data_IF_694537813928
#
_entry.id   IF_694537813928
#
_cell.length_a   1.000
_cell.length_b   1.000
_cell.length_c   1.000
_cell.angle_alpha   90.00
_cell.angle_beta   90.00
_cell.angle_gamma   90.00
#
_symmetry.space_group_name_H-M   'P 1'
#
loop_
_entity.id
_entity.type
_entity.pdbx_description
1 polymer ?
#
# COMPACT_ATOMS: atom_id res chain seq x y z
N UNK A 1 -7.98 -6.08 -5.22
CA UNK A 1 -9.16 -7.08 -5.24
C UNK A 1 -9.53 -7.63 -6.75
N UNK A 2 -10.31 -8.60 -6.76
CA UNK A 2 -10.66 -9.60 -8.26
C UNK A 2 -11.80 -9.07 -8.45
N UNK A 3 -12.00 -9.00 -9.68
CA UNK A 3 -13.22 -8.71 -10.35
C UNK A 3 -14.63 -9.09 -10.04
N UNK A 4 -14.61 -10.26 -9.83
CA UNK A 4 -15.89 -10.87 -9.09
C UNK A 4 -16.36 -10.36 -7.61
N UNK A 5 -15.08 -9.99 -6.88
CA UNK A 5 -15.38 -9.50 -5.81
C UNK A 5 -15.81 -8.09 -5.50
N UNK A 6 -14.94 -7.27 -6.71
CA UNK A 6 -15.68 -6.13 -6.68
C UNK A 6 -17.07 -5.77 -7.36
N UNK A 7 -17.47 -6.88 -7.69
CA UNK A 7 -18.86 -6.90 -8.64
C UNK A 7 -20.08 -7.19 -7.28
N UNK A 8 -19.22 -8.13 -6.61
CA UNK A 8 -20.30 -8.15 -5.71
C UNK A 8 -20.46 -6.98 -4.42
N UNK A 9 -19.36 -6.13 -4.00
CA UNK A 9 -19.71 -4.69 -3.51
C UNK A 9 -20.39 -4.06 -4.00
N UNK A 10 -20.72 -3.94 -5.54
CA UNK A 10 -21.32 -3.15 -6.15
C UNK A 10 -22.58 -3.91 -5.92
N UNK A 11 -23.14 -5.21 -6.32
CA UNK A 11 -24.28 -5.64 -5.76
C UNK A 11 -24.81 -5.26 -4.44
N UNK A 12 -23.91 -5.11 -3.36
CA UNK A 12 -23.99 -5.29 -1.78
C UNK A 12 -24.72 -3.40 -1.34
N UNK A 13 -23.52 -2.91 -2.53
CA UNK A 13 -23.49 -0.99 -2.58
C UNK A 13 -25.31 -0.56 -3.15
N UNK A 14 -25.70 -1.40 -4.09
CA UNK A 14 -27.35 -1.41 -5.01
C UNK A 14 -28.37 -1.65 -4.06
N UNK A 15 -28.19 -2.85 -3.37
CA UNK A 15 -29.11 -3.38 -2.23
C UNK A 15 -29.06 -3.04 -0.97
N UNK A 16 -28.25 -2.13 -0.26
CA UNK A 16 -28.25 -1.03 0.65
C UNK A 16 -28.28 0.34 0.38
N UNK A 17 -28.19 0.84 -0.80
CA UNK A 17 -28.77 2.13 -1.19
C UNK A 17 -27.21 2.53 -0.71
N UNK A 18 -26.13 2.59 -1.18
CA UNK A 18 -25.06 2.90 -1.16
C UNK A 18 -24.02 3.52 -2.04
N UNK A 19 -23.28 4.67 -1.85
CA UNK A 19 -22.74 4.94 -2.74
C UNK A 19 -20.86 4.53 -2.84
N UNK A 20 -20.27 4.26 -3.81
CA UNK A 20 -18.78 3.60 -3.07
C UNK A 20 -17.47 4.89 -3.18
N UNK A 21 -16.49 4.70 -3.07
CA UNK A 21 -15.67 5.38 -3.01
C UNK A 21 -14.31 4.31 -3.21
N UNK A 22 -13.77 4.59 -4.12
CA UNK A 22 -12.64 4.01 -4.73
C UNK A 22 -11.34 4.27 -5.03
N UNK A 23 -10.43 3.53 -4.25
CA UNK A 23 -8.88 4.13 -4.40
C UNK A 23 -8.34 3.60 -5.26
N UNK A 24 -8.19 4.14 -6.26
CA UNK A 24 -7.36 3.67 -7.60
C UNK A 24 -6.28 3.87 -7.86
N UNK A 25 -5.71 4.50 -7.10
CA UNK A 25 -4.21 5.13 -7.13
C UNK A 25 -3.48 3.94 -7.74
N UNK A 26 -3.29 2.63 -7.51
CA UNK A 26 -2.62 1.80 -8.16
C UNK A 26 -3.33 0.79 -9.17
N UNK A 27 -3.99 1.30 -9.74
CA UNK A 27 -4.88 0.45 -11.25
C UNK A 27 -3.88 -0.13 -11.99
N UNK A 28 -2.96 0.49 -12.11
CA UNK A 28 -2.34 0.19 -13.51
C UNK A 28 -0.62 -0.31 -12.78
N UNK A 29 -0.78 -0.68 -11.81
CA UNK A 29 0.43 -1.57 -10.78
C UNK A 29 -0.15 -2.84 -10.75
N UNK A 30 -0.55 -3.58 -11.43
CA UNK A 30 -1.19 -4.92 -10.97
C UNK A 30 0.17 -5.83 -11.71
N UNK A 31 0.47 -6.95 -10.78
CA UNK A 31 1.55 -7.89 -11.17
C UNK A 31 1.44 -8.94 -12.59
N UNK A 32 -0.02 -9.21 -12.87
CA UNK A 32 -0.51 -10.30 -13.78
C UNK A 32 -0.70 -10.02 -14.90
N UNK A 33 -1.73 -8.74 -14.59
CA UNK A 33 -2.43 -8.06 -15.24
C UNK A 33 -2.36 -6.99 -15.96
N UNK A 34 -2.48 -6.45 -17.22
CA UNK A 34 -2.36 -5.05 -17.91
C UNK A 34 -2.53 -4.14 -16.60
N UNK A 35 -3.98 -4.27 -16.33
CA UNK A 35 -4.64 -3.34 -15.32
C UNK A 35 -5.49 -3.92 -14.38
N UNK A 36 -5.70 -3.34 -13.28
CA UNK A 36 -6.17 -4.04 -12.40
C UNK A 36 -8.53 -3.30 -13.00
N UNK A 37 -9.23 -4.13 -12.96
CA UNK A 37 -10.98 -3.14 -12.28
C UNK A 37 -11.18 -2.07 -12.07
N UNK A 38 -11.50 -1.50 -12.61
CA UNK A 38 -11.94 -0.10 -12.13
C UNK A 38 -13.32 0.22 -12.08
N UNK A 39 -14.06 0.98 -11.39
CA UNK A 39 -15.21 1.36 -10.63
C UNK A 39 -16.03 1.59 -12.00
N UNK A 40 -15.17 2.25 -12.82
CA UNK A 40 -16.14 2.79 -14.39
C UNK A 40 -16.51 1.47 -14.95
N UNK A 41 -15.53 0.04 -14.65
CA UNK A 41 -16.04 -1.01 -15.74
C UNK A 41 -17.06 -1.71 -14.71
N UNK A 42 -17.44 -1.26 -13.40
CA UNK A 42 -18.33 -2.67 -13.19
C UNK A 42 -19.47 -1.57 -12.57
N UNK A 43 -19.22 -0.24 -12.15
CA UNK A 43 -20.07 0.22 -11.37
C UNK A 43 -22.08 0.35 -11.10
N UNK A 44 -22.15 0.35 -13.04
CA UNK A 44 -23.22 0.38 -13.65
C UNK A 44 -23.91 2.12 -12.86
N UNK A 45 -25.47 1.70 -12.34
CA UNK A 45 -26.26 2.32 -11.95
C UNK A 45 -25.96 3.10 -10.52
N UNK A 46 -24.69 2.72 -9.74
CA UNK A 46 -24.82 2.65 -8.70
C UNK A 46 -23.77 4.53 -8.43
N UNK A 47 -24.14 5.05 -7.47
CA UNK A 47 -23.16 6.40 -7.20
C UNK A 47 -22.19 6.37 -7.12
N UNK A 48 -20.84 6.77 -7.24
CA UNK A 48 -19.97 6.23 -6.93
C UNK A 48 -18.70 7.43 -7.08
N UNK A 49 -17.58 7.05 -6.44
CA UNK A 49 -16.15 8.44 -6.51
C UNK A 49 -14.84 7.60 -6.69
N UNK A 50 -14.45 7.91 -7.63
CA UNK A 50 -13.12 6.84 -8.40
C UNK A 50 -11.44 7.88 -7.86
N UNK A 51 -10.98 7.84 -7.04
CA UNK A 51 -10.03 8.68 -6.77
C UNK A 51 -8.60 8.12 -7.47
N UNK A 52 -7.98 8.96 -8.69
CA UNK A 52 -7.12 8.80 -9.05
C UNK A 52 -5.77 9.72 -9.24
N UNK A 53 -4.39 9.44 -9.62
CA UNK A 53 -3.30 10.23 -9.64
C UNK A 53 -2.09 9.61 -9.96
N UNK A 54 -1.24 10.33 -10.14
CA UNK A 54 0.17 10.25 -10.94
C UNK A 54 1.34 10.17 -9.82
N UNK A 55 0.71 9.93 -8.62
CA UNK A 55 1.41 9.39 -7.20
C UNK A 55 2.66 8.39 -7.48
N UNK A 56 2.22 7.19 -8.21
CA UNK A 56 2.26 5.64 -8.02
C UNK A 56 2.33 5.25 -9.71
N UNK A 57 2.03 5.25 -10.30
CA UNK A 57 2.00 4.92 -11.47
C UNK A 57 3.08 5.51 -12.48
N UNK A 58 2.98 7.03 -12.29
CA UNK A 58 3.98 8.04 -12.67
C UNK A 58 5.53 7.89 -11.95
N UNK A 59 5.44 7.07 -11.00
CA UNK A 59 6.06 7.63 -9.53
C UNK A 59 6.59 8.98 -9.16
N UNK A 60 5.27 9.83 -9.29
CA UNK A 60 5.56 11.50 -9.34
C UNK A 60 4.87 11.56 -7.31
N UNK A 61 5.18 11.44 -6.55
CA UNK A 61 4.61 11.42 -5.45
C UNK A 61 4.80 13.22 -5.04
N UNK A 62 5.59 13.53 -5.20
CA UNK A 62 6.06 14.98 -5.26
C UNK A 62 5.35 15.73 -6.23
N UNK A 63 4.27 15.80 -6.90
CA UNK A 63 3.29 16.56 -7.67
C UNK A 63 2.74 17.09 -7.03
N UNK A 64 2.38 16.41 -5.90
CA UNK A 64 1.12 16.39 -5.12
C UNK A 64 0.05 16.29 -5.70
N UNK A 65 -0.63 15.73 -7.19
CA UNK A 65 -1.83 15.78 -8.38
C UNK A 65 -2.27 14.72 -8.32
N UNK A 66 -3.78 14.72 -8.07
CA UNK A 66 -4.49 13.81 -8.04
C UNK A 66 -5.98 14.19 -8.76
N UNK A 67 -6.56 13.61 -9.00
CA UNK A 67 -7.92 13.82 -9.23
C UNK A 67 -8.94 12.79 -8.85
N UNK A 68 -10.07 13.19 -9.12
CA UNK A 68 -11.78 12.30 -8.81
C UNK A 68 -12.57 12.20 -9.99
N UNK A 69 -12.87 11.01 -10.48
CA UNK A 69 -14.25 10.57 -11.74
C UNK A 69 -15.58 10.28 -10.86
N UNK A 70 -16.48 11.34 -11.07
CA UNK A 70 -17.95 10.93 -10.24
C UNK A 70 -18.75 10.13 -11.14
N UNK A 71 -19.33 9.40 -10.86
CA UNK A 71 -20.41 8.50 -11.61
C UNK A 71 -21.62 8.46 -11.01
N UNK A 72 -22.59 8.72 -11.82
CA UNK A 72 -24.21 8.35 -11.34
C UNK A 72 -24.53 9.37 -10.22
N UNK A 73 -24.09 10.51 -10.22
CA UNK A 73 -24.39 11.33 -9.36
C UNK A 73 -25.82 12.34 -9.21
N UNK A 74 -26.45 11.69 -10.85
CA UNK A 74 -28.36 12.43 -11.04
C UNK A 74 -28.82 11.39 -10.41
N UNK A 75 -28.60 10.12 -10.15
CA UNK A 75 -29.30 8.60 -9.32
C UNK A 75 -29.87 8.78 -8.20
N UNK A 76 -28.92 9.60 -7.34
CA UNK A 76 -29.22 9.84 -5.98
C UNK A 76 -29.20 11.46 -5.49
N UNK A 77 -29.85 12.45 -4.37
CA UNK A 77 -29.62 13.38 -4.59
C UNK A 77 -29.18 14.05 -2.95
N UNK A 78 -28.67 12.92 -2.29
CA UNK A 78 -27.77 12.92 -1.16
C UNK A 78 -26.88 13.03 -1.98
N UNK A 79 -26.52 11.78 -2.50
CA UNK A 79 -25.10 11.65 -3.26
C UNK A 79 -24.61 12.93 -3.91
N UNK A 80 -25.72 13.47 -4.59
CA UNK A 80 -25.10 14.83 -5.66
C UNK A 80 -25.03 16.07 -4.25
N UNK A 81 -25.21 16.66 -3.73
CA UNK A 81 -25.18 17.55 -2.04
C UNK A 81 -24.06 16.62 -1.90
N UNK A 82 -23.44 15.89 -1.50
CA UNK A 82 -22.55 15.21 -0.65
C UNK A 82 -21.40 15.93 -2.26
N UNK A 83 -21.39 15.40 -3.64
CA UNK A 83 -20.61 15.87 -4.26
C UNK A 83 -20.43 17.55 -4.64
N UNK A 84 -21.81 17.86 -4.23
CA UNK A 84 -21.36 19.58 -4.26
C UNK A 84 -20.63 19.84 -3.36
N UNK A 85 -20.66 19.72 -2.15
CA UNK A 85 -20.35 20.19 -1.19
C UNK A 85 -18.54 19.60 -1.09
N UNK A 86 -18.03 18.46 -1.69
CA UNK A 86 -16.80 18.35 -2.03
C UNK A 86 -16.22 19.34 -2.87
N UNK A 87 -16.76 19.54 -3.86
CA UNK A 87 -16.33 20.70 -5.13
C UNK A 87 -16.29 21.79 -4.25
N UNK A 88 -17.21 22.71 -3.43
CA UNK A 88 -17.63 23.43 -2.46
C UNK A 88 -16.04 23.77 -1.67
N UNK A 89 -15.47 22.38 -1.07
CA UNK A 89 -14.34 22.53 -0.13
C UNK A 89 -13.14 22.25 -0.76
N UNK A 90 -13.20 22.37 -2.17
CA UNK A 90 -11.82 22.23 -3.34
C UNK A 90 -12.21 23.49 -3.81
N UNK A 91 -12.83 24.45 -3.53
CA UNK A 91 -13.11 25.84 -4.04
C UNK A 91 -12.29 26.85 -2.75
N UNK A 92 -11.96 26.15 -1.55
CA UNK A 92 -10.97 26.66 -0.62
C UNK A 92 -9.61 26.42 -0.84
N UNK A 93 -9.39 25.68 -2.07
CA UNK A 93 -8.09 25.83 -2.06
C UNK A 93 -7.92 26.64 -3.19
N UNK A 94 -7.26 27.51 -3.05
CA UNK A 94 -7.17 29.30 -3.74
C UNK A 94 -6.17 28.63 -5.26
N UNK A 95 -5.07 28.27 -4.87
CA UNK A 95 -4.45 27.95 -5.97
C UNK A 95 -3.86 26.36 -6.00
N UNK A 96 -4.47 25.19 -7.09
CA UNK A 96 -3.70 23.92 -7.15
C UNK A 96 -2.43 23.90 -8.18
N UNK A 97 -1.39 23.17 -7.98
CA UNK A 97 -0.36 22.68 -8.60
C UNK A 97 -0.81 22.62 -10.03
N UNK A 98 -0.71 23.66 -10.82
CA UNK A 98 -1.18 24.04 -12.23
C UNK A 98 -0.07 22.99 -13.23
N UNK A 99 1.60 23.30 -12.89
CA UNK A 99 2.23 22.38 -13.87
C UNK A 99 1.71 20.89 -14.17
N UNK A 100 1.69 20.47 -12.67
CA UNK A 100 1.38 18.72 -13.23
C UNK A 100 0.01 18.36 -13.80
N UNK A 101 -0.84 19.00 -13.59
CA UNK A 101 -2.01 19.05 -14.30
C UNK A 101 -2.19 19.38 -15.87
N UNK A 102 -1.31 20.50 -16.23
CA UNK A 102 -1.06 20.77 -17.63
C UNK A 102 0.08 19.63 -18.61
N UNK A 103 0.84 18.76 -17.66
CA UNK A 103 1.64 17.18 -17.87
C UNK A 103 0.63 16.63 -18.25
N UNK A 104 -0.09 16.06 -17.60
CA UNK A 104 -0.94 14.99 -17.03
C UNK A 104 -1.38 14.25 -19.07
N UNK A 105 -1.78 15.09 -19.71
CA UNK A 105 -2.49 14.81 -21.00
C UNK A 105 -1.31 14.56 -22.03
N UNK A 106 -0.17 14.91 -21.64
CA UNK A 106 0.69 14.68 -22.47
C UNK A 106 1.50 13.62 -22.56
N UNK A 107 1.74 13.06 -21.06
CA UNK A 107 1.97 11.98 -20.71
C UNK A 107 1.19 10.78 -20.70
N UNK A 108 0.14 11.06 -20.77
CA UNK A 108 -0.47 9.80 -20.72
C UNK A 108 -1.42 9.47 -22.74
N UNK A 109 -0.89 10.22 -23.23
CA UNK A 109 -1.21 10.01 -24.91
C UNK A 109 0.24 10.05 -25.40
N UNK A 110 1.33 9.85 -24.64
CA UNK A 110 3.05 9.47 -24.82
C UNK A 110 2.74 8.05 -25.54
N UNK A 111 2.88 7.64 -26.66
CA UNK A 111 3.50 6.43 -27.00
C UNK A 111 4.46 5.71 -26.40
N UNK A 112 4.92 6.05 -25.32
CA UNK A 112 5.92 4.94 -24.63
C UNK A 112 5.19 4.98 -23.15
N UNK A 113 4.19 5.79 -22.72
CA UNK A 113 3.29 4.95 -21.63
C UNK A 113 2.93 4.18 -21.13
N UNK A 114 2.44 2.87 -22.49
CA UNK A 114 2.31 1.45 -22.23
C UNK A 114 3.31 0.77 -21.79
N UNK A 115 4.60 1.03 -22.48
CA UNK A 115 6.24 0.22 -22.24
C UNK A 115 6.29 0.69 -20.94
N UNK A 116 5.88 1.90 -20.69
CA UNK A 116 6.48 2.04 -19.09
C UNK A 116 6.07 1.28 -18.16
N UNK A 117 4.25 1.09 -18.48
CA UNK A 117 3.42 0.37 -17.48
C UNK A 117 3.64 -0.99 -17.14
N UNK A 118 4.26 -1.43 -18.64
CA UNK A 118 4.59 -3.19 -18.81
C UNK A 118 5.93 -3.30 -17.68
N UNK A 119 7.12 -2.24 -17.96
CA UNK A 119 8.47 -2.52 -17.17
C UNK A 119 7.90 -2.33 -16.41
N UNK A 120 7.23 -1.28 -15.35
CA UNK A 120 6.76 -1.60 -13.88
C UNK A 120 6.20 -2.62 -13.55
N UNK A 121 5.39 -3.24 -14.03
CA UNK A 121 4.46 -4.51 -14.14
C UNK A 121 6.14 -5.52 -13.57
N UNK A 122 6.06 -5.28 -15.10
CA UNK A 122 7.48 -6.63 -14.98
C UNK A 122 8.06 -6.39 -13.60
N UNK A 123 9.28 -5.45 -13.68
CA UNK A 123 9.70 -5.01 -12.17
C UNK A 123 9.34 -5.50 -10.77
N UNK A 124 8.17 -4.82 -10.46
CA UNK A 124 7.15 -5.08 -9.14
C UNK A 124 7.05 -6.55 -9.28
N UNK A 125 6.58 -7.75 -10.14
CA UNK A 125 6.42 -8.65 -9.95
C UNK A 125 7.49 -9.67 -9.82
N UNK A 126 8.73 -9.04 -10.09
CA UNK A 126 10.07 -10.05 -10.35
C UNK A 126 10.48 -9.38 -8.53
N UNK A 127 10.49 -8.23 -8.07
CA UNK A 127 10.82 -7.86 -6.22
C UNK A 127 9.63 -8.92 -5.43
N UNK A 128 8.19 -9.18 -6.35
CA UNK A 128 7.11 -9.68 -5.09
C UNK A 128 7.65 -11.39 -5.14
N UNK A 129 7.89 -11.97 -6.40
CA UNK A 129 8.63 -12.92 -6.48
C UNK A 129 9.72 -12.96 -5.23
N UNK A 130 10.94 -12.60 -5.36
CA UNK A 130 12.29 -12.32 -4.66
C UNK A 130 11.51 -12.27 -3.24
N UNK A 131 11.01 -11.44 -3.12
CA UNK A 131 10.32 -11.29 -1.57
C UNK A 131 9.99 -12.46 -0.77
N UNK A 132 8.78 -12.81 -1.56
CA UNK A 132 7.99 -14.46 -1.21
C UNK A 132 8.77 -15.43 -0.96
N UNK A 133 9.88 -15.59 -2.10
CA UNK A 133 11.00 -17.28 -2.31
C UNK A 133 11.51 -16.81 -0.82
N UNK A 134 12.50 -15.66 -0.04
CA UNK A 134 13.16 -15.69 1.09
C UNK A 134 11.85 -15.40 2.09
N UNK A 135 10.97 -14.97 2.11
CA UNK A 135 9.48 -14.74 3.60
C UNK A 135 9.42 -16.25 3.90
N UNK A 136 8.82 -16.63 2.45
CA UNK A 136 8.19 -17.78 2.72
C UNK A 136 8.43 -19.03 3.55
N UNK A 137 10.24 -18.81 3.85
CA UNK A 137 10.75 -20.26 4.09
C UNK A 137 10.77 -19.71 5.90
N UNK A 138 10.62 -18.56 6.44
CA UNK A 138 10.42 -18.24 7.86
C UNK A 138 9.58 -18.93 8.69
N UNK A 139 9.62 -19.60 9.56
CA UNK A 139 9.14 -20.39 10.75
C UNK A 139 7.76 -19.10 11.56
N UNK A 140 6.75 -19.07 11.74
CA UNK A 140 5.96 -18.02 12.61
C UNK A 140 5.51 -16.84 11.60
N UNK A 141 5.61 -16.68 10.68
CA UNK A 141 5.06 -15.45 10.23
C UNK A 141 4.20 -16.43 8.79
N UNK A 142 3.31 -15.31 8.01
CA UNK A 142 2.77 -15.33 6.94
C UNK A 142 3.21 -14.45 5.65
N UNK A 143 3.30 -14.88 4.58
CA UNK A 143 3.92 -13.56 4.01
C UNK A 143 3.31 -14.07 2.20
N UNK A 144 1.94 -13.54 2.56
CA UNK A 144 1.29 -13.88 1.12
C UNK A 144 2.05 -13.23 -0.18
N UNK A 145 2.36 -14.08 -1.44
CA UNK A 145 2.95 -13.35 -2.80
C UNK A 145 1.99 -11.95 -2.74
N UNK A 146 2.76 -10.98 -3.11
CA UNK A 146 2.06 -9.65 -4.06
C UNK A 146 1.71 -9.82 -5.14
N UNK A 147 0.08 -9.36 -5.48
CA UNK A 147 -0.41 -9.12 -7.02
C UNK A 147 -0.20 -8.11 -7.59
N UNK A 148 0.15 -6.90 -6.71
CA UNK A 148 -0.50 -5.70 -7.43
C UNK A 148 -0.11 -4.60 -6.64
N UNK A 149 0.26 -3.33 -6.93
CA UNK A 149 1.19 -2.70 -5.96
C UNK A 149 2.35 -2.45 -5.60
N UNK A 150 3.08 -2.23 -5.12
CA UNK A 150 4.97 -2.42 -5.18
C UNK A 150 5.00 -2.27 -3.28
N UNK A 151 4.04 -3.51 -2.65
CA UNK A 151 4.02 -3.15 -0.87
C UNK A 151 4.31 -5.26 -0.98
N UNK A 152 4.56 -5.63 0.29
CA UNK A 152 4.41 -6.75 0.63
C UNK A 152 4.03 -6.81 2.42
N UNK A 153 3.09 -7.39 2.81
CA UNK A 153 2.38 -7.64 4.33
C UNK A 153 3.11 -8.83 4.53
N UNK A 154 3.59 -8.56 5.85
CA UNK A 154 3.90 -9.73 6.62
C UNK A 154 3.42 -10.03 7.77
N UNK A 155 2.64 -11.39 8.42
CA UNK A 155 1.47 -11.15 9.29
C UNK A 155 2.09 -12.16 10.00
N UNK A 156 2.99 -11.89 11.16
CA UNK A 156 3.40 -13.10 12.61
C UNK A 156 2.26 -13.99 12.87
N UNK A 157 2.30 -15.11 13.03
CA UNK A 157 1.41 -16.05 13.74
C UNK A 157 0.81 -15.72 15.23
N UNK A 158 -0.28 -15.87 15.19
CA UNK A 158 -1.44 -15.95 16.79
C UNK A 158 -0.25 -16.82 17.37
N UNK A 159 -0.09 -16.28 18.81
CA UNK A 159 0.85 -16.48 19.92
C UNK A 159 2.56 -16.02 19.99
N UNK A 160 2.87 -16.25 18.29
CA UNK A 160 4.46 -16.34 18.32
C UNK A 160 5.03 -14.56 19.25
N UNK A 161 4.07 -13.54 18.63
CA UNK A 161 4.80 -11.90 19.60
C UNK A 161 4.41 -12.39 20.79
N UNK A 162 5.02 -12.23 21.94
CA UNK A 162 4.96 -11.92 23.73
C UNK A 162 5.81 -10.92 23.95
N UNK A 163 6.05 -9.48 23.45
CA UNK A 163 5.74 -8.17 23.80
C UNK A 163 7.39 -7.82 24.14
N UNK A 164 8.18 -9.00 24.94
CA UNK A 164 9.01 -9.24 25.38
C UNK A 164 10.25 -9.48 24.47
N UNK A 165 10.39 -10.20 23.38
CA UNK A 165 11.33 -10.37 22.38
C UNK A 165 12.34 -8.66 22.44
N UNK A 166 13.28 -9.45 22.06
CA UNK A 166 14.46 -8.37 21.29
C UNK A 166 15.44 -8.49 20.69
N UNK A 167 16.07 -7.86 20.13
CA UNK A 167 16.71 -8.02 18.94
C UNK A 167 18.20 -7.35 19.88
N UNK A 168 19.63 -8.27 19.03
CA UNK A 168 21.10 -6.90 19.99
C UNK A 168 21.14 -6.32 19.06
N UNK A 169 21.17 -5.17 19.96
CA UNK A 169 21.30 -3.48 18.80
C UNK A 169 22.82 -3.09 19.48
N UNK A 170 23.80 -3.26 18.54
CA UNK A 170 25.24 -3.05 18.87
C UNK A 170 25.49 -1.37 19.54
N UNK A 171 24.92 -0.30 18.85
CA UNK A 171 25.28 1.19 19.40
C UNK A 171 24.15 1.27 20.14
N UNK A 172 24.92 1.48 21.71
CA UNK A 172 24.42 1.96 23.00
C UNK A 172 23.56 2.66 22.76
N UNK A 173 23.46 3.93 22.44
CA UNK A 173 22.38 5.15 22.28
C UNK A 173 21.00 4.55 21.53
N UNK A 174 21.02 4.19 20.42
CA UNK A 174 20.35 3.73 19.62
C UNK A 174 19.42 2.42 20.22
N UNK A 175 20.58 1.58 21.30
CA UNK A 175 19.69 0.74 22.07
C UNK A 175 18.87 1.19 23.15
N UNK A 176 19.48 2.35 23.82
CA UNK A 176 18.66 2.75 24.80
C UNK A 176 17.17 3.37 24.48
N UNK A 177 17.86 4.35 22.81
CA UNK A 177 16.61 4.85 22.31
C UNK A 177 15.22 3.70 22.05
N UNK A 178 15.80 2.75 21.67
CA UNK A 178 14.70 1.42 21.45
C UNK A 178 14.04 0.89 22.48
N UNK A 179 14.54 0.86 23.57
CA UNK A 179 14.41 0.26 24.57
C UNK A 179 13.19 1.17 25.45
N UNK A 180 13.41 2.08 25.23
CA UNK A 180 12.89 3.38 26.12
C UNK A 180 11.34 3.85 25.30
N UNK A 181 11.18 3.53 23.69
CA UNK A 181 9.98 3.51 22.72
C UNK A 181 9.56 1.84 22.69
N UNK A 182 10.11 1.29 23.07
CA UNK A 182 9.03 -0.37 23.60
C UNK A 182 8.78 -0.76 25.20
N UNK A 183 8.70 0.52 25.90
CA UNK A 183 8.09 0.43 27.34
C UNK A 183 6.46 0.28 27.25
N UNK A 184 6.18 -0.39 27.98
CA UNK A 184 4.69 -0.36 28.33
C UNK A 184 3.57 0.10 27.09
N UNK A 185 2.69 -0.34 26.76
CA UNK A 185 1.30 -0.22 25.91
C UNK A 185 2.15 0.09 23.81
N UNK A 186 2.97 -0.49 24.13
CA UNK A 186 3.52 -0.33 22.56
C UNK A 186 3.13 -1.90 21.67
N UNK A 187 2.78 -1.55 20.56
CA UNK A 187 1.85 -3.23 19.94
C UNK A 187 2.87 -4.25 19.88
N UNK A 188 2.79 -4.98 20.06
CA UNK A 188 4.28 -6.22 19.72
C UNK A 188 4.96 -5.93 18.03
N UNK A 189 4.05 -5.99 17.08
CA UNK A 189 4.69 -5.43 15.88
C UNK A 189 5.03 -4.32 15.52
N UNK A 190 5.02 -3.10 16.69
CA UNK A 190 5.12 -1.89 16.68
C UNK A 190 7.06 -2.08 17.02
N UNK A 191 7.14 -2.68 18.29
CA UNK A 191 8.21 -3.15 19.18
C UNK A 191 8.72 -4.04 18.38
N UNK A 192 8.70 -4.81 17.33
CA UNK A 192 9.54 -5.52 15.96
C UNK A 192 10.24 -4.64 15.31
N UNK A 193 9.32 -3.44 14.68
CA UNK A 193 10.03 -2.71 13.93
C UNK A 193 11.29 -1.92 14.45
N UNK A 194 10.86 -1.54 15.72
CA UNK A 194 11.42 -0.52 16.44
C UNK A 194 13.24 -1.19 16.27
N UNK A 195 13.11 -2.86 17.15
CA UNK A 195 14.36 -3.28 16.95
C UNK A 195 15.00 -3.70 15.84
N UNK A 196 13.65 -4.14 14.74
CA UNK A 196 14.42 -4.32 13.71
C UNK A 196 15.65 -3.37 12.86
N UNK A 197 14.72 -1.53 12.69
CA UNK A 197 15.20 -0.95 12.47
C UNK A 197 16.69 -0.33 13.79
N UNK A 198 16.56 -0.97 14.78
CA UNK A 198 18.02 -0.26 15.53
C UNK A 198 19.17 -1.47 15.35
N UNK A 199 18.19 -2.14 14.99
CA UNK A 199 19.96 -3.80 14.58
C UNK A 199 20.33 -3.66 13.32
N UNK A 200 19.40 -3.12 12.40
CA UNK A 200 19.75 -3.07 10.92
C UNK A 200 19.76 -1.95 10.24
N UNK A 201 18.94 -0.99 10.64
CA UNK A 201 18.89 0.10 9.82
C UNK A 201 17.38 -0.33 8.50
N UNK A 202 17.04 -1.37 8.72
CA UNK A 202 15.83 -1.45 7.70
C UNK A 202 14.72 -1.09 8.17
N UNK A 203 13.64 -0.25 7.66
CA UNK A 203 12.70 0.30 7.80
C UNK A 203 11.62 -0.59 7.30
N UNK A 204 10.41 -0.65 8.07
CA UNK A 204 9.23 -1.15 7.64
C UNK A 204 8.30 -0.57 8.52
N UNK A 205 6.96 -0.69 7.99
CA UNK A 205 5.34 -0.13 8.96
C UNK A 205 4.93 -1.35 9.48
N UNK A 206 4.89 -1.20 11.03
CA UNK A 206 3.55 -2.09 11.57
C UNK A 206 2.32 -1.86 11.50
N UNK A 207 1.45 -3.50 11.16
CA UNK A 207 0.26 -3.03 10.66
C UNK A 207 -0.49 -2.51 11.84
N UNK A 208 -0.49 -2.67 13.00
CA UNK A 208 -1.28 -1.76 13.88
C UNK A 208 -1.46 -0.35 13.95
N UNK A 209 -0.13 0.12 12.86
CA UNK A 209 -0.38 1.32 12.19
C UNK A 209 -1.50 1.73 10.95
N UNK A 210 -1.87 0.48 10.47
CA UNK A 210 -2.68 1.00 9.83
C UNK A 210 -4.29 0.40 10.57
N UNK A 211 -4.57 0.29 11.70
CA UNK A 211 -6.00 0.12 12.51
C UNK A 211 -6.68 -1.25 12.06
N UNK A 212 -5.46 -2.12 11.68
CA UNK A 212 -5.14 -3.27 11.68
C UNK A 212 -5.45 -4.27 13.14
N UNK A 213 -6.01 -5.55 13.23
CA UNK A 213 -5.65 -6.28 14.71
C UNK A 213 -4.37 -7.53 14.50
N UNK A 214 -4.60 -7.61 13.14
CA UNK A 214 -3.14 -8.85 12.32
C UNK A 214 -1.84 -7.84 13.57
N UNK A 215 -0.88 -8.64 14.25
CA UNK A 215 0.13 -8.24 13.87
C UNK A 215 1.38 -8.69 13.06
N UNK A 216 2.00 -7.72 12.78
CA UNK A 216 2.85 -8.28 11.18
C UNK A 216 3.62 -6.35 11.03
N UNK A 217 3.69 -6.45 9.49
CA UNK A 217 4.74 -5.56 9.25
C UNK A 217 4.24 -5.31 7.58
N UNK A 218 4.59 -4.03 7.05
CA UNK A 218 4.41 -3.60 5.66
C UNK A 218 5.59 -3.17 5.33
N UNK A 219 6.41 -4.02 4.12
CA UNK A 219 7.85 -3.50 3.37
C UNK A 219 7.44 -3.09 2.10
N UNK A 220 8.09 -2.32 1.47
CA UNK A 220 8.11 -1.52 0.00
C UNK A 220 9.25 -2.95 -0.94
N UNK A 221 8.58 -2.46 -2.17
CA UNK A 221 9.48 -3.40 -3.32
C UNK A 221 9.98 -2.41 -4.09
N UNK A 222 10.24 -1.08 -3.60
CA UNK A 222 11.27 -0.16 -4.69
C UNK A 222 12.01 -0.15 -4.43
N UNK A 223 13.30 -1.09 -4.33
CA UNK A 223 14.41 -0.81 -4.02
C UNK A 223 15.29 -1.69 -5.79
N UNK A 224 15.71 -0.76 -6.75
CA UNK A 224 16.21 -1.34 -7.50
C UNK A 224 17.54 -2.10 -7.86
N UNK A 225 18.47 -2.23 -6.98
CA UNK A 225 19.44 -3.06 -7.33
C UNK A 225 19.14 -4.49 -6.57
N UNK A 226 19.56 -5.38 -7.64
CA UNK A 226 18.80 -6.98 -7.26
C UNK A 226 19.90 -7.14 -6.24
N UNK A 227 21.09 -7.17 -5.34
CA UNK A 227 21.60 -7.34 -4.31
C UNK A 227 21.06 -6.71 -3.01
N UNK A 228 21.19 -5.77 -3.25
CA UNK A 228 20.84 -5.37 -1.96
C UNK A 228 19.49 -5.74 -1.63
N UNK A 229 18.33 -5.50 -2.54
CA UNK A 229 17.09 -6.04 -2.83
C UNK A 229 17.25 -7.18 -1.86
N UNK A 230 17.83 -8.48 -2.33
CA UNK A 230 17.61 -9.50 -1.53
C UNK A 230 18.55 -9.71 -0.06
N UNK A 231 19.65 -8.60 -0.25
CA UNK A 231 20.26 -8.71 1.14
C UNK A 231 19.22 -8.00 2.29
N UNK A 232 18.44 -6.83 1.98
CA UNK A 232 17.48 -6.47 2.62
C UNK A 232 16.55 -7.62 3.30
N UNK A 233 15.79 -8.53 2.26
CA UNK A 233 14.96 -9.18 2.88
C UNK A 233 15.24 -10.41 3.42
N UNK A 234 16.76 -11.10 2.74
CA UNK A 234 17.11 -12.00 3.65
C UNK A 234 17.76 -11.68 5.31
N UNK A 235 18.37 -10.21 5.38
CA UNK A 235 18.80 -9.50 6.76
C UNK A 235 17.12 -9.62 7.72
N UNK A 236 15.96 -9.08 6.79
CA UNK A 236 15.14 -9.16 7.76
C UNK A 236 14.29 -10.25 8.06
N UNK A 237 14.37 -11.17 7.00
CA UNK A 237 14.03 -12.95 7.36
C UNK A 237 14.55 -13.47 8.65
N UNK A 238 16.40 -13.33 8.33
CA UNK A 238 17.36 -13.83 10.01
C UNK A 238 16.82 -13.46 11.12
N UNK A 239 16.63 -11.89 10.98
CA UNK A 239 16.12 -11.40 12.23
C UNK A 239 14.65 -11.25 12.55
N UNK A 240 13.71 -12.01 12.34
CA UNK A 240 12.64 -12.21 12.63
C UNK A 240 12.87 -13.86 13.20
N UNK A 241 13.60 -14.55 12.38
CA UNK A 241 14.02 -16.22 13.12
C UNK A 241 14.84 -15.61 14.56
N UNK A 242 15.92 -14.39 14.78
CA UNK A 242 16.42 -14.15 15.43
C UNK A 242 15.38 -13.79 17.29
N UNK A 243 14.15 -12.58 16.27
CA UNK A 243 13.08 -12.13 17.48
C UNK A 243 12.33 -13.32 17.66
N UNK A 244 12.17 -14.41 16.98
CA UNK A 244 10.89 -15.30 17.39
C UNK A 244 11.75 -16.60 18.50
N UNK A 245 13.27 -16.73 18.46
CA UNK A 245 13.55 -17.81 19.20
C UNK A 245 13.77 -17.44 20.72
N UNK A 246 13.36 -16.41 21.14
CA UNK A 246 12.76 -16.57 22.78
C UNK A 246 11.69 -16.18 23.27
#
# INVERSE_FOLDING_TARGET
YPKKVLEEMVKIAKEYDLFIVSDEIYCNVAHDEKKMTTLAEIIGDVPGIAMKGISKEFPWPGSRCGWIEIYNKEKDEMFAKYVKSIMNAKMLEVCSTTLPQSVIPAVMSDPRYESHLEERRKFYKKRAGMAFDILKKVSGIISPKAVGAFYVSTVFKDGVLNGKQILKIKNDKVRKFVEEKTVNGVSPDKSFVYYLMGATGICVVPLSGFNCNLQGFRATLLESDDAKFKWIFETMAKKIEEYLKK
#
